data_IF_484090089565
#
_entry.id   IF_484090089565
#
_cell.length_a   1.000
_cell.length_b   1.000
_cell.length_c   1.000
_cell.angle_alpha   90.00
_cell.angle_beta   90.00
_cell.angle_gamma   90.00
#
_symmetry.space_group_name_H-M   'P 1'
#
loop_
_entity.id
_entity.type
_entity.pdbx_description
1 polymer ?
#
# COMPACT_ATOMS: atom_id res chain seq x y z
N UNK A 1 -43.25 6.85 4.05
CA UNK A 1 -42.65 6.23 4.00
C UNK A 1 -41.11 6.43 3.76
N UNK A 2 -40.65 6.64 4.90
CA UNK A 2 -39.23 7.69 4.78
C UNK A 2 -38.07 6.06 4.27
N UNK A 3 -37.67 6.35 3.10
CA UNK A 3 -36.57 5.52 2.73
C UNK A 3 -35.36 5.54 3.50
N UNK A 4 -34.84 5.23 4.64
CA UNK A 4 -33.90 4.92 5.17
C UNK A 4 -32.91 4.49 4.52
N UNK A 5 -31.39 5.15 3.48
CA UNK A 5 -30.71 4.62 2.91
C UNK A 5 -29.79 3.82 3.77
N UNK A 6 -29.82 3.04 4.52
CA UNK A 6 -29.44 2.24 5.19
C UNK A 6 -27.49 2.44 4.60
N UNK A 7 -26.76 3.06 4.64
CA UNK A 7 -25.31 3.58 3.96
C UNK A 7 -24.66 2.12 4.60
N UNK A 8 -24.37 1.22 4.16
CA UNK A 8 -23.57 0.03 4.46
C UNK A 8 -21.89 0.81 4.63
N UNK A 9 -21.09 0.27 6.05
CA UNK A 9 -20.14 0.80 5.84
C UNK A 9 -19.38 0.43 4.71
N UNK A 10 -18.61 1.37 4.48
CA UNK A 10 -17.45 1.21 3.38
C UNK A 10 -15.96 0.74 4.06
N UNK A 11 -16.28 -0.92 3.90
CA UNK A 11 -15.06 -1.43 4.12
C UNK A 11 -14.34 -1.34 2.88
N UNK A 12 -12.49 -1.01 3.42
CA UNK A 12 -11.64 -1.47 2.41
C UNK A 12 -10.61 -2.46 3.00
N UNK A 13 -9.44 -3.07 2.27
CA UNK A 13 -8.80 -3.56 2.71
C UNK A 13 -7.34 -3.25 1.72
N UNK A 14 -6.58 -3.03 2.36
CA UNK A 14 -5.00 -2.20 1.78
C UNK A 14 -4.33 -3.45 1.61
N UNK A 15 -3.81 -3.83 0.70
CA UNK A 15 -2.48 -4.84 0.51
C UNK A 15 -0.95 -4.48 0.10
N UNK A 16 -0.77 -4.76 1.30
CA UNK A 16 0.97 -4.36 1.44
C UNK A 16 1.87 -5.10 0.48
N UNK A 17 2.68 -5.14 -0.53
CA UNK A 17 3.87 -5.67 -1.60
C UNK A 17 5.02 -5.35 -1.35
N UNK A 18 5.82 -6.18 -0.52
CA UNK A 18 7.34 -5.79 -0.58
C UNK A 18 7.40 -6.42 -1.66
N UNK A 19 7.99 -6.32 -2.76
CA UNK A 19 8.38 -7.19 -3.91
C UNK A 19 10.30 -6.37 -3.24
N UNK A 20 11.16 -7.20 -4.84
CA UNK A 20 12.82 -7.53 -4.45
C UNK A 20 12.91 -5.82 -4.99
N UNK A 21 12.06 -5.02 -5.80
CA UNK A 21 12.31 -4.14 -6.20
C UNK A 21 11.98 -2.38 -5.84
N UNK A 22 10.82 -3.06 -5.58
CA UNK A 22 9.76 -1.73 -4.69
C UNK A 22 8.64 -2.33 -3.88
N UNK A 23 8.16 -1.16 -2.83
CA UNK A 23 7.16 -1.74 -2.13
C UNK A 23 6.16 -1.06 -2.50
N UNK A 24 4.53 -1.57 -2.34
CA UNK A 24 3.61 -1.01 -3.14
C UNK A 24 2.43 -1.24 -2.16
N UNK A 25 1.72 -0.42 -2.24
CA UNK A 25 0.40 -0.19 -1.04
C UNK A 25 -0.89 -0.15 -2.39
N UNK A 26 -1.77 -1.23 -1.96
CA UNK A 26 -2.75 -1.02 -3.15
C UNK A 26 -4.41 -0.66 -2.12
N UNK A 27 -4.81 -0.44 -2.45
CA UNK A 27 -6.23 0.06 -1.71
C UNK A 27 -7.54 -0.64 -2.67
N UNK A 28 -8.28 -1.29 -1.72
CA UNK A 28 -9.52 -2.16 -2.48
C UNK A 28 -10.84 -1.84 -1.48
N UNK A 29 -11.90 -1.59 -2.73
CA UNK A 29 -13.30 -1.97 -1.78
C UNK A 29 -13.35 -3.27 -1.46
N UNK A 30 -14.93 -3.47 -1.73
CA UNK A 30 -15.60 -4.94 -0.76
C UNK A 30 -15.63 -5.49 -2.33
N UNK A 31 -15.72 -4.88 -3.57
CA UNK A 31 -15.87 -5.49 -4.82
C UNK A 31 -14.87 -6.19 -5.61
N UNK A 32 -13.10 -5.78 -4.84
CA UNK A 32 -12.14 -6.18 -5.25
C UNK A 32 -11.48 -5.36 -6.29
N UNK A 33 -12.39 -4.11 -6.31
CA UNK A 33 -11.66 -3.00 -7.33
C UNK A 33 -10.72 -2.18 -6.55
N UNK A 34 -9.82 -1.97 -7.62
CA UNK A 34 -8.54 -0.89 -7.22
C UNK A 34 -9.33 0.68 -6.83
N UNK A 35 -9.09 1.02 -5.70
CA UNK A 35 -9.06 2.76 -5.70
C UNK A 35 -8.03 3.10 -5.47
N UNK A 36 -6.71 2.81 -5.42
CA UNK A 36 -5.33 3.63 -5.79
C UNK A 36 -4.44 2.51 -5.13
N UNK A 37 -3.30 2.96 -5.98
CA UNK A 37 -1.76 2.04 -6.11
C UNK A 37 -1.36 3.57 -5.58
N UNK A 38 -0.10 3.05 -4.60
CA UNK A 38 1.39 3.93 -4.56
C UNK A 38 1.89 2.90 -4.13
N UNK A 39 3.48 3.17 -5.11
CA UNK A 39 4.98 2.80 -5.32
C UNK A 39 5.75 3.44 -5.56
N UNK A 40 6.82 2.53 -4.75
CA UNK A 40 8.24 3.52 -4.60
C UNK A 40 9.24 2.02 -4.79
N UNK A 41 10.45 2.45 -5.79
CA UNK A 41 11.39 2.01 -5.70
C UNK A 41 12.58 2.36 -4.43
N UNK A 42 13.33 1.00 -4.38
CA UNK A 42 14.23 0.94 -3.02
C UNK A 42 15.59 0.18 -3.69
N UNK A 43 16.87 0.61 -2.94
CA UNK A 43 18.25 0.46 -3.09
C UNK A 43 18.55 -1.00 -3.43
N UNK A 44 19.00 -1.66 -4.63
CA UNK A 44 19.81 -2.50 -4.37
C UNK A 44 20.96 -2.40 -3.86
N UNK A 45 21.47 -3.12 -3.20
CA UNK A 45 23.10 -3.21 -2.66
C UNK A 45 23.89 -4.30 -3.60
N UNK A 46 24.52 -4.15 -4.31
CA UNK A 46 25.84 -5.33 -4.71
C UNK A 46 26.96 -5.27 -4.00
N UNK A 47 27.60 -5.69 -3.04
CA UNK A 47 28.67 -5.44 -2.48
C UNK A 47 29.86 -6.51 -3.02
N UNK A 48 29.94 -7.85 -3.97
CA UNK A 48 30.32 -8.56 -4.43
C UNK A 48 29.56 -9.10 -5.25
N UNK A 49 30.14 -9.63 -6.73
CA UNK A 49 29.28 -10.71 -7.36
C UNK A 49 28.47 -11.77 -7.29
N UNK A 50 27.34 -11.81 -7.94
CA UNK A 50 26.38 -12.66 -6.86
C UNK A 50 25.63 -12.11 -5.84
N UNK A 51 25.73 -11.04 -4.98
CA UNK A 51 24.85 -10.95 -3.99
C UNK A 51 24.53 -9.97 -4.20
N UNK A 52 23.13 -9.81 -3.66
CA UNK A 52 22.28 -8.67 -3.79
C UNK A 52 22.22 -8.62 -2.35
N UNK A 53 21.82 -7.36 -1.46
CA UNK A 53 21.39 -7.41 -0.30
C UNK A 53 20.04 -5.68 -0.09
N UNK A 54 20.15 -5.83 1.00
CA UNK A 54 18.96 -4.57 0.86
C UNK A 54 19.16 -4.16 2.33
N UNK A 55 18.68 -2.99 2.53
CA UNK A 55 18.77 -2.10 3.93
C UNK A 55 16.88 -2.35 4.49
N UNK A 56 16.81 -3.20 5.50
CA UNK A 56 15.75 -3.58 6.32
C UNK A 56 15.16 -2.53 6.50
N UNK A 57 15.73 -1.18 6.74
CA UNK A 57 15.22 0.34 6.93
C UNK A 57 14.46 0.96 6.07
N UNK A 58 15.42 0.49 4.82
CA UNK A 58 14.92 1.44 3.82
C UNK A 58 13.52 0.68 2.98
N UNK A 59 13.90 -0.68 3.27
CA UNK A 59 12.39 -1.51 2.97
C UNK A 59 11.47 -0.97 3.71
N UNK A 60 11.11 -1.04 5.28
CA UNK A 60 10.29 -0.50 6.13
C UNK A 60 9.93 0.92 5.52
N UNK A 61 10.47 2.00 5.70
CA UNK A 61 10.15 3.32 5.24
C UNK A 61 10.07 3.52 3.68
N UNK A 62 9.90 2.96 2.69
CA UNK A 62 9.53 2.80 1.59
C UNK A 62 7.86 2.30 1.76
N UNK A 63 7.83 0.96 2.52
CA UNK A 63 6.62 0.32 2.76
C UNK A 63 5.64 0.83 3.04
N UNK A 64 6.35 2.14 4.57
CA UNK A 64 5.14 2.94 5.42
C UNK A 64 4.98 4.26 4.45
N UNK A 65 5.48 4.86 3.89
CA UNK A 65 5.52 5.90 2.64
C UNK A 65 4.62 5.62 2.27
N UNK A 66 4.89 4.38 1.23
CA UNK A 66 3.64 4.01 0.37
C UNK A 66 2.00 3.57 0.76
N UNK A 67 2.05 3.16 2.21
CA UNK A 67 0.50 3.06 2.83
C UNK A 67 -0.15 4.02 3.30
N UNK A 68 1.05 5.41 3.71
CA UNK A 68 0.87 6.98 3.76
C UNK A 68 -0.03 7.49 2.64
N UNK A 69 1.35 7.20 1.87
CA UNK A 69 0.33 7.90 0.36
C UNK A 69 -0.47 7.52 -0.40
N UNK A 70 -0.84 5.69 -0.34
CA UNK A 70 -2.49 5.44 -0.70
C UNK A 70 -3.71 6.15 0.03
N UNK A 71 -3.30 6.29 1.13
CA UNK A 71 -4.53 6.42 2.15
C UNK A 71 -4.62 8.03 1.86
N UNK A 72 -3.78 8.85 2.04
CA UNK A 72 -3.56 10.49 1.84
C UNK A 72 -4.19 10.70 0.31
N UNK A 73 -3.67 10.02 -0.61
CA UNK A 73 -4.33 10.65 -1.77
C UNK A 73 -6.29 10.13 -1.95
N UNK A 74 -6.57 9.30 -0.68
CA UNK A 74 -7.91 8.79 -0.90
C UNK A 74 -8.63 9.89 0.85
N UNK A 75 -9.92 9.45 0.57
CA UNK A 75 -10.75 9.98 1.71
C UNK A 75 -10.93 8.87 2.97
N UNK A 76 -9.86 7.66 2.77
CA UNK A 76 -10.10 7.10 3.16
C UNK A 76 -9.23 6.81 4.86
N UNK A 77 -10.15 6.56 6.08
CA UNK A 77 -9.32 7.07 7.29
C UNK A 77 -9.18 5.15 8.12
N UNK A 78 -8.10 4.83 8.42
CA UNK A 78 -8.23 3.66 10.01
C UNK A 78 -9.17 3.92 10.68
N UNK A 79 -9.81 3.02 11.19
CA UNK A 79 -11.04 3.21 12.25
C UNK A 79 -9.81 3.26 13.54
#
# INVERSE_FOLDING_TARGET
>A
MTTETITREKKYIVALDQGTTSSRAVLFDRNANIIDIAQREFTQIYPKPGWVEHDPMEIWATQSSVLTEVLAKTDVHPD
#
